data_IF_127758708633
#
_entry.id   IF_127758708633
#
_cell.length_a   1.000
_cell.length_b   1.000
_cell.length_c   1.000
_cell.angle_alpha   90.00
_cell.angle_beta   90.00
_cell.angle_gamma   90.00
#
_symmetry.space_group_name_H-M   'P 1'
#
loop_
_entity.id
_entity.type
_entity.pdbx_description
1 polymer ?
#
# COMPACT_ATOMS: atom_id res chain seq x y z
N UNK A 1 24.60 5.89 17.23
CA UNK A 1 24.81 7.22 18.73
C UNK A 1 24.13 6.72 19.99
N UNK A 2 24.34 5.92 20.30
CA UNK A 2 23.74 5.13 21.21
C UNK A 2 22.13 5.58 21.65
N UNK A 3 21.49 5.92 20.83
CA UNK A 3 19.99 6.41 20.89
C UNK A 3 19.26 5.19 20.98
N UNK A 4 18.06 5.02 21.20
CA UNK A 4 17.07 3.78 20.90
C UNK A 4 15.81 3.68 20.21
N UNK A 5 15.37 3.72 19.62
CA UNK A 5 13.63 4.21 18.88
C UNK A 5 12.63 3.02 18.80
N UNK A 6 11.66 2.73 20.00
CA UNK A 6 10.63 2.08 20.43
C UNK A 6 9.63 2.63 19.22
N UNK A 7 9.09 1.54 18.11
CA UNK A 7 7.94 1.92 17.52
C UNK A 7 6.22 0.63 17.93
N UNK A 8 5.26 1.10 18.24
CA UNK A 8 4.61 0.49 18.80
C UNK A 8 3.56 0.23 17.74
N UNK A 9 3.28 -0.69 17.16
CA UNK A 9 2.15 -0.68 16.06
C UNK A 9 1.03 -1.65 16.65
N UNK A 10 1.04 -2.33 18.05
CA UNK A 10 -0.34 -2.58 18.40
C UNK A 10 0.13 -2.62 19.51
N UNK A 11 -1.13 -2.61 20.23
CA UNK A 11 -1.34 -2.91 21.98
C UNK A 11 -0.53 -1.59 23.07
N UNK A 12 -0.62 -1.57 23.82
CA UNK A 12 0.25 -0.82 24.70
C UNK A 12 1.68 -1.63 25.58
N UNK A 13 2.42 -0.36 25.79
CA UNK A 13 3.98 -0.66 26.21
C UNK A 13 4.12 0.32 27.76
N UNK A 14 5.01 0.40 28.40
CA UNK A 14 5.67 1.04 28.92
C UNK A 14 7.11 1.36 28.64
N UNK A 15 7.49 2.52 27.94
CA UNK A 15 9.00 2.55 27.86
C UNK A 15 9.96 3.40 28.56
N UNK A 16 10.24 2.18 29.56
CA UNK A 16 10.78 3.21 31.56
C UNK A 16 12.43 3.35 31.03
N UNK A 17 13.12 4.12 31.17
CA UNK A 17 14.61 4.74 31.58
C UNK A 17 14.43 4.96 33.37
N UNK A 18 15.84 5.58 33.57
CA UNK A 18 16.80 5.11 34.94
C UNK A 18 15.62 6.56 35.03
N UNK A 19 15.15 7.96 34.84
CA UNK A 19 14.79 8.95 35.07
C UNK A 19 13.45 9.26 34.98
N UNK A 20 12.38 8.30 33.62
CA UNK A 20 10.90 8.68 33.73
C UNK A 20 10.72 7.76 33.07
N UNK A 21 9.23 6.81 32.89
CA UNK A 21 8.65 6.45 31.82
C UNK A 21 7.52 6.91 31.07
N UNK A 22 7.36 6.52 30.03
CA UNK A 22 6.58 7.06 28.91
C UNK A 22 5.61 5.74 28.54
N UNK A 23 4.48 6.10 28.53
CA UNK A 23 3.36 5.11 28.40
C UNK A 23 3.05 5.13 26.84
N UNK A 24 3.26 4.41 25.78
CA UNK A 24 2.74 3.94 24.96
C UNK A 24 1.43 3.42 24.69
N UNK A 25 0.54 4.21 24.00
CA UNK A 25 -0.62 3.17 23.32
C UNK A 25 0.14 3.36 21.83
N UNK A 26 -0.63 2.06 20.90
CA UNK A 26 -0.61 2.41 19.45
C UNK A 26 -1.48 3.06 18.80
N UNK A 27 -1.11 3.63 17.73
CA UNK A 27 0.48 3.25 16.77
C UNK A 27 0.93 5.11 17.67
N UNK A 28 2.28 4.30 18.05
CA UNK A 28 3.32 5.51 18.91
C UNK A 28 4.61 4.72 18.83
N UNK A 29 5.86 6.03 18.89
CA UNK A 29 6.83 5.86 18.95
C UNK A 29 7.39 6.83 19.77
N UNK A 30 8.94 6.75 20.45
CA UNK A 30 9.47 7.05 21.36
C UNK A 30 11.14 6.85 21.36
N UNK A 31 11.89 7.62 21.99
CA UNK A 31 12.92 7.50 21.65
C UNK A 31 13.64 7.51 22.66
N UNK A 32 14.69 6.73 23.43
CA UNK A 32 15.46 7.12 24.16
C UNK A 32 16.53 7.62 24.27
N UNK A 33 17.57 8.56 24.44
CA UNK A 33 18.74 9.26 24.44
C UNK A 33 19.72 7.88 24.93
N UNK A 34 21.13 8.64 24.51
CA UNK A 34 22.24 7.37 25.58
C UNK A 34 22.69 7.54 26.64
N UNK A 35 21.44 8.42 27.42
CA UNK A 35 21.54 8.84 28.91
C UNK A 35 20.52 7.84 29.53
N UNK A 36 19.84 7.22 28.61
CA UNK A 36 18.39 6.48 28.85
C UNK A 36 17.22 7.42 29.81
N UNK A 37 17.06 8.77 28.79
CA UNK A 37 16.02 9.61 29.09
C UNK A 37 14.83 9.15 27.86
N UNK A 38 13.86 9.06 28.33
CA UNK A 38 12.96 8.76 27.20
C UNK A 38 11.73 9.63 26.83
N UNK A 39 11.70 10.08 25.66
CA UNK A 39 11.53 11.48 24.70
C UNK A 39 9.77 10.84 25.18
N UNK A 40 8.87 11.66 24.17
CA UNK A 40 7.41 11.78 24.24
C UNK A 40 7.32 10.84 23.45
N UNK A 41 6.34 10.44 23.62
CA UNK A 41 5.33 9.86 22.73
C UNK A 41 4.57 10.58 21.44
N UNK A 42 5.07 9.78 20.27
CA UNK A 42 4.73 10.32 19.30
C UNK A 42 4.26 9.35 18.08
N UNK A 43 3.33 10.00 16.98
CA UNK A 43 3.39 9.18 15.75
C UNK A 43 4.48 8.46 15.58
N UNK A 44 3.93 7.51 14.62
CA UNK A 44 5.41 6.18 14.19
C UNK A 44 5.57 7.11 13.28
N UNK A 45 6.68 7.86 12.72
CA UNK A 45 7.35 8.66 11.85
C UNK A 45 7.87 7.33 10.71
N UNK A 46 7.54 7.56 9.47
CA UNK A 46 8.20 6.51 8.51
C UNK A 46 9.85 6.46 8.35
N UNK A 47 10.28 5.44 8.36
CA UNK A 47 11.90 5.45 8.51
C UNK A 47 12.38 6.33 7.27
N UNK A 48 13.50 7.23 7.76
CA UNK A 48 13.94 8.10 5.99
C UNK A 48 15.12 7.18 5.56
N UNK A 49 14.51 6.83 3.97
CA UNK A 49 15.05 5.90 3.32
C UNK A 49 15.15 4.58 3.39
N UNK A 50 13.61 4.43 4.06
CA UNK A 50 12.68 2.65 3.66
C UNK A 50 12.03 2.67 2.17
N UNK A 51 12.80 2.21 1.33
CA UNK A 51 12.26 2.10 0.24
C UNK A 51 11.15 1.72 -0.28
N UNK A 52 10.18 1.12 0.77
CA UNK A 52 8.80 0.26 0.75
C UNK A 52 8.10 1.16 1.26
N UNK A 53 7.94 2.16 1.16
CA UNK A 53 6.82 3.20 1.33
C UNK A 53 5.78 3.20 0.12
N UNK A 54 5.57 3.49 -0.45
CA UNK A 54 4.98 3.15 -1.88
C UNK A 54 4.03 2.04 -1.75
N UNK A 55 4.87 0.86 -1.44
CA UNK A 55 4.14 -0.43 -1.67
C UNK A 55 3.45 -0.46 -0.55
N UNK A 56 3.79 0.12 0.72
CA UNK A 56 2.99 -0.34 1.96
C UNK A 56 1.99 0.45 1.76
N UNK A 57 1.88 1.77 1.51
CA UNK A 57 0.72 2.08 0.91
C UNK A 57 -0.49 2.38 -0.01
N UNK A 58 0.02 1.11 -0.84
CA UNK A 58 -0.55 0.53 -1.71
C UNK A 58 -1.51 -0.75 -1.46
N UNK A 59 -0.42 -1.25 -1.19
CA UNK A 59 -0.80 -2.80 0.13
C UNK A 59 -2.29 -2.28 1.26
N UNK A 60 -2.03 -1.32 1.37
CA UNK A 60 -2.96 -0.56 2.79
C UNK A 60 -4.53 0.09 2.27
N UNK A 61 -4.12 0.43 1.06
CA UNK A 61 -5.67 0.95 0.32
C UNK A 61 -6.17 -0.62 0.05
N UNK A 62 -5.70 -1.69 -0.56
CA UNK A 62 -6.30 -2.67 -0.65
C UNK A 62 -6.98 -3.38 0.18
N UNK A 63 -6.04 -3.85 1.44
CA UNK A 63 -6.31 -4.73 2.26
C UNK A 63 -7.68 -4.40 2.96
N UNK A 64 -7.75 -2.50 2.97
CA UNK A 64 -9.31 -2.35 3.55
C UNK A 64 -10.54 -2.47 3.32
N UNK A 65 -11.50 -3.61 3.96
CA UNK A 65 -12.70 -4.06 3.21
C UNK A 65 -12.61 -4.68 2.06
N UNK A 66 -11.84 -5.46 1.82
CA UNK A 66 -11.51 -7.15 1.24
C UNK A 66 -10.89 -7.73 2.02
N UNK A 67 -11.25 -9.24 1.46
CA UNK A 67 -10.76 -10.60 2.04
C UNK A 67 -9.69 -10.70 2.47
N UNK A 68 -8.90 -11.09 3.77
CA UNK A 68 -7.59 -11.11 3.33
C UNK A 68 -7.47 -12.59 2.81
N UNK A 69 -6.35 -12.68 2.07
CA UNK A 69 -5.93 -14.06 1.15
C UNK A 69 -6.31 -13.82 -0.04
N UNK A 70 -6.97 -12.62 -0.38
CA UNK A 70 -7.25 -12.20 -2.12
C UNK A 70 -6.31 -11.36 -2.58
N UNK A 71 -5.32 -10.48 -1.76
CA UNK A 71 -4.24 -9.91 -2.29
C UNK A 71 -3.20 -10.56 -3.10
N UNK A 72 -2.87 -9.78 -4.45
CA UNK A 72 -1.90 -9.96 -5.30
C UNK A 72 -1.62 -8.82 -5.35
N UNK A 73 -0.01 -9.25 -5.38
CA UNK A 73 0.67 -7.81 -5.66
C UNK A 73 1.70 -8.22 -6.78
N UNK A 74 1.83 -7.16 -7.12
CA UNK A 74 2.80 -7.24 -8.52
C UNK A 74 4.06 -6.25 -8.87
N UNK A 75 5.43 -6.28 -8.76
CA UNK A 75 5.94 -5.78 -9.41
C UNK A 75 6.57 -5.91 -10.50
N UNK A 76 6.61 -4.27 -11.26
CA UNK A 76 6.60 -4.00 -12.72
C UNK A 76 8.28 -3.75 -12.67
N UNK A 77 8.32 -4.08 -14.34
CA UNK A 77 9.66 -3.25 -14.91
C UNK A 77 9.55 -1.76 -14.80
N UNK A 78 10.79 -1.36 -14.44
CA UNK A 78 10.88 0.56 -14.79
C UNK A 78 10.12 0.43 -16.18
N UNK A 79 8.88 1.48 -15.81
CA UNK A 79 8.23 2.05 -16.93
C UNK A 79 8.57 3.48 -17.54
N UNK A 80 8.67 3.95 -18.85
CA UNK A 80 9.01 5.33 -18.84
C UNK A 80 7.82 5.93 -19.77
N UNK A 81 7.64 7.05 -20.16
CA UNK A 81 6.17 8.13 -20.10
C UNK A 81 5.44 7.48 -22.08
N UNK A 82 4.68 7.25 -21.70
CA UNK A 82 3.68 6.75 -22.55
C UNK A 82 3.92 5.26 -22.34
N UNK A 83 5.07 4.73 -22.13
CA UNK A 83 4.73 3.29 -22.32
C UNK A 83 3.74 2.60 -21.35
N UNK A 84 3.54 1.25 -21.04
CA UNK A 84 1.99 0.53 -20.52
C UNK A 84 2.74 -0.88 -20.12
N UNK A 85 2.09 -1.21 -18.56
CA UNK A 85 2.73 -2.94 -18.24
C UNK A 85 1.25 -3.17 -17.70
N UNK A 86 0.67 -4.67 -18.35
CA UNK A 86 -0.44 -4.84 -17.73
C UNK A 86 0.02 -6.32 -16.82
N UNK A 87 -1.06 -6.45 -15.96
CA UNK A 87 -1.04 -7.55 -15.06
C UNK A 87 -2.69 -7.98 -15.23
N UNK A 88 -2.96 -9.10 -14.92
CA UNK A 88 -4.03 -9.72 -14.43
C UNK A 88 -4.10 -10.83 -13.26
N UNK A 89 -5.76 -10.16 -12.90
CA UNK A 89 -6.34 -10.86 -11.53
C UNK A 89 -7.36 -11.26 -11.80
N UNK A 90 -7.36 -12.81 -11.24
CA UNK A 90 -8.93 -13.45 -11.20
C UNK A 90 -9.56 -13.50 -10.33
N UNK A 91 -10.59 -13.08 -10.26
CA UNK A 91 -11.89 -13.12 -9.46
C UNK A 91 -12.34 -14.13 -9.29
N UNK A 92 -13.11 -14.64 -8.31
CA UNK A 92 -14.15 -15.73 -8.41
C UNK A 92 -15.52 -15.53 -7.98
N UNK A 93 -15.76 -14.13 -7.39
CA UNK A 93 -16.84 -13.73 -6.45
C UNK A 93 -17.31 -12.91 -7.37
N UNK A 94 -18.30 -11.83 -7.07
CA UNK A 94 -19.31 -10.88 -6.97
C UNK A 94 -19.15 -9.50 -5.84
N UNK A 95 -18.95 -8.52 -6.40
CA UNK A 95 -18.76 -7.48 -5.00
C UNK A 95 -17.62 -6.19 -5.61
N UNK A 96 -16.93 -6.35 -4.61
CA UNK A 96 -15.85 -5.18 -4.48
C UNK A 96 -14.40 -5.91 -5.23
N UNK A 97 -13.68 -4.75 -5.92
CA UNK A 97 -12.45 -5.16 -6.41
C UNK A 97 -11.89 -3.59 -6.43
N UNK A 98 -10.60 -4.19 -5.57
CA UNK A 98 -9.77 -2.80 -5.47
C UNK A 98 -8.23 -3.05 -5.78
N UNK A 99 -7.88 -1.97 -6.79
CA UNK A 99 -6.46 -2.22 -7.16
C UNK A 99 -5.84 -0.55 -6.98
N UNK A 100 -4.64 -1.08 -6.85
CA UNK A 100 -3.43 0.44 -5.54
C UNK A 100 -2.67 0.30 -6.64
N UNK A 101 -1.96 1.68 -6.77
CA UNK A 101 -1.10 1.72 -7.45
C UNK A 101 0.16 2.81 -6.83
N UNK A 102 1.30 2.06 -6.55
CA UNK A 102 2.39 2.46 -5.39
C UNK A 102 3.46 3.06 -6.38
N UNK A 103 4.05 4.19 -6.31
CA UNK A 103 5.36 4.95 -6.84
C UNK A 103 5.66 5.73 -6.44
N UNK A 104 7.39 6.40 -6.48
CA UNK A 104 8.03 7.43 -5.48
C UNK A 104 7.85 8.84 -5.85
N UNK A 105 7.31 9.42 -7.17
CA UNK A 105 7.00 10.85 -7.51
C UNK A 105 6.87 11.14 -8.64
N UNK A 106 6.56 10.42 -10.03
CA UNK A 106 6.02 11.02 -10.99
C UNK A 106 4.60 11.08 -11.16
N UNK A 107 3.84 10.77 -12.25
CA UNK A 107 2.95 10.98 -12.66
C UNK A 107 2.38 9.54 -13.35
N UNK A 108 1.61 8.83 -13.07
CA UNK A 108 0.90 7.62 -13.58
C UNK A 108 -0.33 7.97 -14.11
N UNK A 109 -1.51 6.28 -14.36
CA UNK A 109 -2.39 5.94 -14.43
C UNK A 109 -2.28 4.76 -14.03
N UNK A 110 -3.48 4.56 -13.15
CA UNK A 110 -3.98 3.19 -13.38
C UNK A 110 -5.08 2.69 -13.84
N UNK A 111 -5.93 1.57 -14.73
CA UNK A 111 -6.59 1.20 -15.12
C UNK A 111 -6.90 -0.23 -14.71
N UNK A 112 -8.30 -0.33 -14.52
CA UNK A 112 -8.95 -1.98 -14.13
C UNK A 112 -9.90 -2.31 -15.59
N UNK A 113 -9.63 -3.23 -16.49
CA UNK A 113 -10.26 -3.52 -17.38
C UNK A 113 -11.02 -4.72 -16.57
N UNK A 114 -12.70 -4.16 -16.75
CA UNK A 114 -13.21 -5.54 -15.99
C UNK A 114 -13.77 -6.91 -17.23
N UNK A 115 -13.88 -7.73 -16.70
CA UNK A 115 -14.61 -8.89 -18.10
C UNK A 115 -15.68 -8.50 -19.07
N UNK A 116 -16.52 -7.53 -18.42
CA UNK A 116 -16.86 -7.31 -19.82
C UNK A 116 -16.94 -6.00 -20.34
N UNK A 117 -15.56 -5.85 -20.32
CA UNK A 117 -14.85 -4.73 -20.72
C UNK A 117 -15.09 -3.71 -20.36
N UNK A 118 -15.71 -2.84 -19.12
CA UNK A 118 -16.03 -1.58 -18.65
C UNK A 118 -14.48 -1.05 -17.92
N UNK A 119 -14.00 -0.36 -18.55
CA UNK A 119 -12.43 0.58 -17.92
C UNK A 119 -12.60 1.54 -16.63
N UNK A 120 -12.10 1.04 -15.61
CA UNK A 120 -12.45 2.06 -14.52
C UNK A 120 -10.85 2.72 -14.62
N UNK A 121 -10.76 3.90 -14.38
CA UNK A 121 -8.90 4.58 -14.36
C UNK A 121 -9.11 5.38 -13.58
N UNK A 122 -7.79 6.17 -13.30
CA UNK A 122 -7.22 7.06 -12.34
C UNK A 122 -5.92 7.21 -12.50
N UNK A 123 -5.93 8.50 -12.68
CA UNK A 123 -4.41 9.53 -12.82
C UNK A 123 -3.94 10.43 -11.74
N UNK A 124 -2.97 10.15 -11.42
CA UNK A 124 -2.59 11.29 -9.94
C UNK A 124 -1.54 11.30 -9.48
N UNK A 125 -1.48 11.63 -8.19
CA UNK A 125 0.17 10.86 -7.30
C UNK A 125 -0.63 9.82 -6.88
N UNK A 126 0.57 8.91 -6.30
CA UNK A 126 0.67 7.77 -5.57
C UNK A 126 0.58 7.78 -4.10
N UNK A 127 -0.71 6.71 -3.39
CA UNK A 127 -1.01 5.71 -4.21
C UNK A 127 -2.47 6.20 -5.17
N UNK A 128 -2.78 5.88 -6.10
CA UNK A 128 -3.58 6.11 -6.92
C UNK A 128 -4.58 4.62 -6.64
N UNK A 129 -5.45 5.05 -5.89
CA UNK A 129 -6.89 3.99 -6.17
C UNK A 129 -8.20 3.77 -6.63
N UNK A 130 -7.90 2.81 -7.60
CA UNK A 130 -9.25 2.67 -8.31
C UNK A 130 -10.23 1.62 -7.63
N UNK A 131 -11.36 1.86 -7.51
CA UNK A 131 -12.47 0.79 -6.90
C UNK A 131 -13.77 0.37 -7.65
N UNK A 132 -13.70 -0.79 -7.97
CA UNK A 132 -14.65 -1.49 -8.68
C UNK A 132 -15.87 -1.88 -8.07
N UNK A 133 -16.76 -0.81 -7.63
CA UNK A 133 -17.91 -1.67 -6.82
C UNK A 133 -18.92 -2.45 -8.25
N UNK A 134 -19.72 -3.60 -7.28
CA UNK A 134 -20.33 -4.82 -8.14
C UNK A 134 -19.47 -5.31 -9.28
N UNK A 135 -17.97 -5.48 -8.48
CA UNK A 135 -17.49 -6.53 -9.55
C UNK A 135 -17.89 -7.79 -9.88
N UNK A 136 -17.65 -8.28 -11.03
CA UNK A 136 -18.08 -9.44 -11.20
C UNK A 136 -17.00 -10.75 -11.48
N UNK A 137 -17.73 -11.24 -11.58
CA UNK A 137 -16.42 -12.61 -11.77
C UNK A 137 -15.66 -12.95 -13.17
N UNK A 138 -14.88 -12.70 -13.46
CA UNK A 138 -13.63 -13.09 -13.94
C UNK A 138 -12.18 -12.90 -14.02
N UNK A 139 -11.72 -12.27 -15.26
CA UNK A 139 -9.93 -12.20 -15.43
C UNK A 139 -10.44 -10.60 -15.58
N UNK A 140 -9.77 -9.47 -14.30
CA UNK A 140 -9.31 -8.48 -14.81
C UNK A 140 -8.06 -8.02 -15.63
N UNK A 141 -8.11 -7.56 -16.10
CA UNK A 141 -6.77 -6.55 -17.10
C UNK A 141 -6.05 -5.06 -16.30
N UNK A 142 -5.42 -5.41 -15.22
CA UNK A 142 -4.83 -4.22 -14.47
C UNK A 142 -3.39 -3.59 -15.71
N UNK A 143 -4.24 -2.01 -16.17
CA UNK A 143 -2.69 -1.16 -16.70
C UNK A 143 -2.69 -0.56 -16.39
N UNK A 144 -0.85 -0.36 -16.14
CA UNK A 144 -0.50 1.01 -15.32
C UNK A 144 0.35 1.40 -17.00
N UNK A 145 -0.38 2.92 -16.38
CA UNK A 145 0.36 3.62 -18.15
C UNK A 145 1.46 5.36 -17.42
N UNK A 146 2.48 4.77 -17.90
CA UNK A 146 3.38 6.45 -17.97
C UNK A 146 3.35 7.21 -18.18
N UNK A 147 3.14 8.80 -17.15
CA UNK A 147 2.40 9.91 -18.11
C UNK A 147 3.51 10.98 -17.90
N UNK A 148 4.12 11.03 -16.80
CA UNK A 148 5.11 12.27 -16.91
C UNK A 148 6.14 12.34 -15.61
N UNK A 149 7.25 13.10 -15.79
CA UNK A 149 7.92 12.65 -14.37
C UNK A 149 9.37 11.46 -14.39
N UNK A 150 9.02 10.46 -14.83
CA UNK A 150 10.01 9.18 -14.81
C UNK A 150 11.12 9.12 -15.25
N UNK A 151 11.93 10.53 -15.70
CA UNK A 151 13.12 10.15 -16.15
C UNK A 151 14.06 9.11 -17.01
N UNK A 152 14.72 8.91 -17.32
CA UNK A 152 15.59 8.56 -18.38
C UNK A 152 16.06 6.87 -17.69
N UNK A 153 15.45 6.39 -16.37
CA UNK A 153 15.46 5.13 -15.74
C UNK A 153 14.14 4.29 -15.58
N UNK A 154 13.21 5.29 -16.11
CA UNK A 154 11.89 4.75 -15.81
C UNK A 154 11.23 5.06 -13.95
N UNK A 155 10.41 4.42 -13.78
CA UNK A 155 10.11 4.57 -12.24
C UNK A 155 9.61 3.08 -12.39
N UNK A 156 9.84 2.44 -11.23
CA UNK A 156 9.08 1.01 -11.10
C UNK A 156 7.63 1.09 -10.10
N UNK A 157 6.66 0.63 -10.65
CA UNK A 157 5.61 0.60 -10.08
C UNK A 157 5.31 -0.61 -9.28
N UNK A 158 5.29 -0.46 -7.97
CA UNK A 158 3.88 -1.54 -7.47
C UNK A 158 2.28 -1.42 -7.36
N UNK A 159 1.96 -2.48 -7.94
CA UNK A 159 0.53 -2.47 -7.63
C UNK A 159 -0.14 -3.84 -7.31
N UNK A 160 -1.12 -3.23 -6.02
CA UNK A 160 -1.62 -3.86 -5.12
C UNK A 160 -3.32 -4.41 -5.76
N UNK A 161 -3.85 -5.40 -5.84
CA UNK A 161 -5.25 -6.23 -6.17
C UNK A 161 -5.41 -6.78 -5.12
N UNK A 162 -6.79 -6.39 -4.80
CA UNK A 162 -7.71 -6.99 -3.88
C UNK A 162 -9.03 -7.27 -4.43
N UNK A 163 -9.48 -8.30 -3.51
CA UNK A 163 -11.19 -8.43 -3.76
C UNK A 163 -11.85 -8.53 -2.48
N UNK A 164 -13.16 -8.28 -1.90
CA UNK A 164 -14.05 -8.93 -1.25
C UNK A 164 -14.76 -9.85 -2.00
N UNK A 165 -13.93 -11.21 -1.57
CA UNK A 165 -15.30 -12.75 -1.71
C UNK A 165 -16.00 -13.00 -0.97
N UNK A 166 -17.30 -13.17 -1.06
CA UNK A 166 -18.55 -13.71 -0.15
C UNK A 166 -17.65 -14.85 0.32
N UNK A 167 -17.78 -15.04 1.56
CA UNK A 167 -17.13 -15.93 2.53
C UNK A 167 -18.38 -17.33 2.85
N UNK A 168 -18.81 -17.71 1.43
CA UNK A 168 -19.68 -18.83 1.26
C UNK A 168 -19.39 -20.01 1.29
N UNK A 169 -19.07 -20.82 2.55
CA UNK A 169 -18.63 -22.26 2.45
C UNK A 169 -18.97 -22.85 0.86
N UNK A 170 -18.64 -23.33 0.24
CA UNK A 170 -18.80 -24.39 -0.68
C UNK A 170 -20.02 -25.93 0.38
N UNK A 171 -20.67 -25.77 -0.40
CA UNK A 171 -22.25 -26.24 0.25
C UNK A 171 -22.01 -27.77 -0.53
#
# INVERSE_FOLDING_TARGET
>A
DGSMLVKLFEGQLDFAGPHNTVHLTAPQQATADPAGNVGPAGPIVPEPGDPFGAEMAASDQTSQGTTPGTEQDYIGLPIHNGEQQQFTYSFAGEGLLKAALGYPGSVMTLQVKAPDAQIYAKTGASPILVVVNNALAGIYTIVVIGVSGLGAAGETPFVSVAALEPCASAN
#
